data_IF_320437227183
#
_entry.id   IF_320437227183
#
_cell.length_a   1.000
_cell.length_b   1.000
_cell.length_c   1.000
_cell.angle_alpha   90.00
_cell.angle_beta   90.00
_cell.angle_gamma   90.00
#
_symmetry.space_group_name_H-M   'P 1'
#
loop_
_entity.id
_entity.type
_entity.pdbx_description
1 polymer ?
#
# COMPACT_ATOMS: atom_id res chain seq x y z
N UNK A 1 5.42 26.95 -49.25
CA UNK A 1 3.64 26.55 -48.89
C UNK A 1 3.79 26.04 -47.16
N UNK A 2 2.72 26.71 -46.43
CA UNK A 2 3.51 26.71 -45.12
C UNK A 2 2.38 25.53 -44.82
N UNK A 3 2.29 24.56 -44.18
CA UNK A 3 1.49 23.70 -43.59
C UNK A 3 1.03 23.96 -42.04
N UNK A 4 -0.44 24.60 -41.61
CA UNK A 4 -1.13 25.04 -40.91
C UNK A 4 -1.32 23.06 -39.58
N UNK A 5 -0.08 23.43 -38.21
CA UNK A 5 -0.63 22.69 -38.03
C UNK A 5 -1.45 23.23 -36.90
N UNK A 6 -2.87 22.46 -37.24
CA UNK A 6 -4.13 21.90 -36.46
C UNK A 6 -3.83 21.57 -35.18
N UNK A 7 -3.87 23.19 -34.09
CA UNK A 7 -3.56 22.53 -32.23
C UNK A 7 -5.40 21.87 -32.14
N UNK A 8 -4.68 20.31 -32.21
CA UNK A 8 -6.17 19.70 -31.13
C UNK A 8 -5.68 19.96 -29.95
N UNK A 9 -6.94 20.54 -29.35
CA UNK A 9 -7.06 20.71 -28.39
C UNK A 9 -7.63 19.41 -27.32
N UNK A 10 -6.92 19.44 -26.21
CA UNK A 10 -6.90 17.99 -25.24
C UNK A 10 -8.39 17.64 -24.62
N UNK A 11 -8.96 16.91 -25.88
CA UNK A 11 -10.20 16.82 -24.86
C UNK A 11 -9.83 16.43 -23.51
N UNK A 12 -11.19 16.55 -22.50
CA UNK A 12 -11.12 17.08 -21.55
C UNK A 12 -11.02 14.98 -21.01
N UNK A 13 -9.61 15.55 -20.43
CA UNK A 13 -9.97 13.37 -20.05
C UNK A 13 -10.32 13.36 -18.69
N UNK A 14 -11.78 12.78 -19.09
CA UNK A 14 -12.87 12.56 -18.05
C UNK A 14 -12.53 11.94 -17.00
N UNK A 15 -12.65 12.46 -16.13
CA UNK A 15 -12.29 12.51 -14.13
C UNK A 15 -11.75 10.78 -14.11
N UNK A 16 -10.67 9.78 -14.53
CA UNK A 16 -10.84 8.73 -14.34
C UNK A 16 -10.26 8.08 -13.16
N UNK A 17 -11.59 8.33 -12.65
CA UNK A 17 -11.52 7.39 -11.66
C UNK A 17 -11.06 6.22 -11.95
N UNK A 18 -10.04 5.28 -11.06
CA UNK A 18 -9.77 3.87 -11.63
C UNK A 18 -10.72 2.81 -11.15
N UNK A 19 -10.63 1.94 -12.24
CA UNK A 19 -12.03 1.60 -12.38
C UNK A 19 -12.45 0.69 -11.19
N UNK A 20 -11.39 0.28 -10.23
CA UNK A 20 -11.36 -0.09 -8.85
C UNK A 20 -12.20 0.35 -7.91
N UNK A 21 -12.36 1.52 -8.07
CA UNK A 21 -13.14 2.63 -7.44
C UNK A 21 -14.32 2.72 -7.57
N UNK A 22 -14.70 2.47 -8.71
CA UNK A 22 -15.94 2.24 -9.28
C UNK A 22 -17.15 0.85 -8.60
N UNK A 23 -16.12 0.36 -8.44
CA UNK A 23 -16.78 -1.60 -7.70
C UNK A 23 -17.87 -0.82 -6.18
N UNK A 24 -18.93 -1.73 -6.32
CA UNK A 24 -19.41 -2.13 -5.17
C UNK A 24 -18.35 -2.19 -3.62
N UNK A 25 -18.64 -1.36 -2.66
CA UNK A 25 -17.56 -2.06 -1.46
C UNK A 25 -17.36 -3.20 -1.25
N UNK A 26 -18.46 -3.86 -0.93
CA UNK A 26 -18.42 -5.40 -0.83
C UNK A 26 -17.53 -6.17 -1.52
N UNK A 27 -17.26 -5.64 -3.15
CA UNK A 27 -16.24 -6.44 -3.91
C UNK A 27 -14.78 -6.04 -3.62
N UNK A 28 -14.86 -4.87 -3.26
CA UNK A 28 -13.48 -4.19 -3.14
C UNK A 28 -12.93 -4.75 -1.58
N UNK A 29 -13.63 -4.94 -1.00
CA UNK A 29 -13.46 -5.35 0.52
C UNK A 29 -13.01 -7.07 0.57
N UNK A 30 -13.35 -7.87 -0.33
CA UNK A 30 -12.99 -8.91 -0.99
C UNK A 30 -11.43 -8.68 -1.60
N UNK A 31 -10.95 -7.66 -2.14
CA UNK A 31 -10.11 -7.30 -3.44
C UNK A 31 -8.87 -7.00 -2.15
N UNK A 32 -9.20 -6.46 -1.19
CA UNK A 32 -8.60 -6.16 -0.34
C UNK A 32 -8.21 -7.23 0.29
N UNK A 33 -9.01 -7.82 0.97
CA UNK A 33 -8.73 -9.37 1.60
C UNK A 33 -8.09 -9.92 1.29
N UNK A 34 -8.29 -10.44 -0.54
CA UNK A 34 -7.43 -11.36 -0.97
C UNK A 34 -6.01 -10.62 -1.63
N UNK A 35 -5.55 -9.23 -0.99
CA UNK A 35 -4.46 -9.01 -1.37
C UNK A 35 -3.64 -8.92 -0.15
N UNK A 36 -4.07 -8.91 0.60
CA UNK A 36 -3.91 -9.10 1.97
C UNK A 36 -3.66 -10.20 3.63
N UNK A 37 -4.03 -10.81 1.94
CA UNK A 37 -4.05 -12.72 3.14
C UNK A 37 -2.61 -12.70 2.18
N UNK A 38 -2.08 -13.55 3.88
CA UNK A 38 -0.51 -13.98 3.37
C UNK A 38 0.19 -12.64 3.06
N UNK A 39 0.21 -11.60 3.45
CA UNK A 39 1.34 -10.45 2.77
C UNK A 39 2.05 -10.21 3.21
N UNK A 40 2.88 -10.61 3.21
CA UNK A 40 4.83 -10.58 4.56
C UNK A 40 5.58 -9.52 3.57
N UNK A 41 6.00 -8.55 4.61
CA UNK A 41 6.32 -7.46 4.66
C UNK A 41 7.64 -7.71 5.11
N UNK A 42 8.94 -7.28 4.51
CA UNK A 42 10.55 -7.30 4.84
C UNK A 42 10.91 -5.96 5.74
N UNK A 43 11.10 -6.15 6.21
CA UNK A 43 11.81 -4.86 7.31
C UNK A 43 13.62 -4.42 7.21
N UNK A 44 13.85 -3.82 6.30
CA UNK A 44 15.13 -3.58 6.19
C UNK A 44 15.94 -2.82 6.84
N UNK A 45 17.15 -2.44 7.37
CA UNK A 45 18.03 -1.48 7.78
C UNK A 45 17.95 -0.13 7.18
N UNK A 46 17.71 -0.35 5.29
CA UNK A 46 17.94 0.81 4.26
C UNK A 46 16.28 0.70 3.61
N UNK A 47 15.37 0.19 3.79
CA UNK A 47 14.18 0.48 3.60
C UNK A 47 13.35 -0.66 4.01
N UNK A 48 11.69 -0.60 3.59
CA UNK A 48 10.56 -1.89 3.95
C UNK A 48 10.54 -2.30 2.51
N UNK A 49 10.57 -3.52 2.38
CA UNK A 49 10.15 -3.93 0.97
C UNK A 49 8.67 -4.87 1.01
N UNK A 50 7.87 -4.03 0.11
CA UNK A 50 6.36 -4.55 0.94
C UNK A 50 5.99 -4.60 -0.59
N UNK A 51 5.75 -6.26 -0.66
CA UNK A 51 5.25 -7.00 -1.75
C UNK A 51 3.99 -6.64 -2.31
N UNK A 52 3.29 -6.12 -0.82
CA UNK A 52 1.36 -6.04 -1.11
C UNK A 52 1.10 -4.55 -0.60
N UNK A 53 2.19 -3.37 -0.71
CA UNK A 53 1.59 -2.49 0.09
C UNK A 53 1.40 -1.12 -1.31
N UNK A 54 1.09 -2.03 -2.77
CA UNK A 54 0.40 -1.76 -4.03
C UNK A 54 -0.63 -0.61 -3.71
N UNK A 55 -1.59 -0.73 -3.00
CA UNK A 55 -2.98 -0.34 -2.61
C UNK A 55 -3.22 0.37 -1.46
N UNK A 56 -1.94 1.11 -0.53
CA UNK A 56 -1.68 1.66 0.68
C UNK A 56 -1.24 2.83 -0.40
N UNK A 57 -0.48 2.73 -1.28
CA UNK A 57 0.32 4.30 -1.82
C UNK A 57 -0.38 4.45 -3.34
N UNK A 58 -1.05 3.87 -3.50
CA UNK A 58 -2.01 4.15 -5.10
C UNK A 58 -2.81 5.44 -4.91
N UNK A 59 -3.74 5.66 -4.59
CA UNK A 59 -4.43 6.89 -3.83
C UNK A 59 -5.34 7.20 -2.51
N UNK A 60 -5.21 8.00 -2.20
CA UNK A 60 -5.86 8.46 -0.81
C UNK A 60 -7.28 7.57 -0.43
N UNK A 61 -7.73 6.85 -1.04
CA UNK A 61 -9.34 6.58 -1.24
C UNK A 61 -8.86 5.05 -0.71
N UNK A 62 -8.05 4.39 -1.40
CA UNK A 62 -7.74 2.84 -1.47
C UNK A 62 -6.63 3.26 -0.16
N UNK A 63 -5.67 4.36 0.46
CA UNK A 63 -5.31 4.12 1.40
C UNK A 63 -5.76 4.28 2.72
N UNK A 64 -6.87 5.20 2.85
CA UNK A 64 -8.10 5.28 4.12
C UNK A 64 -8.77 4.25 4.12
N UNK A 65 -9.21 3.15 2.93
CA UNK A 65 -9.95 1.79 2.60
C UNK A 65 -8.76 0.65 3.42
N UNK A 66 -7.33 0.58 3.35
CA UNK A 66 -6.82 -0.70 3.12
C UNK A 66 -5.39 -0.43 4.41
N UNK A 67 -5.43 0.79 4.86
CA UNK A 67 -4.37 0.97 6.02
C UNK A 67 -4.30 -0.05 6.92
N UNK A 68 -5.57 -0.06 7.54
CA UNK A 68 -5.95 -1.01 8.58
C UNK A 68 -5.85 -2.27 8.36
N UNK A 69 -6.51 -2.66 7.14
CA UNK A 69 -6.30 -4.52 6.57
C UNK A 69 -4.75 -4.15 7.01
N UNK A 70 -3.76 -3.60 6.12
CA UNK A 70 -2.20 -3.93 6.14
C UNK A 70 -1.77 -4.02 6.99
N UNK A 71 -1.98 -3.34 8.23
CA UNK A 71 -0.95 -3.41 9.47
C UNK A 71 -1.86 -4.84 10.30
N UNK A 72 -3.05 -5.00 10.04
CA UNK A 72 -3.46 -6.15 10.96
C UNK A 72 -3.64 -7.56 10.17
N UNK A 73 -3.28 -7.52 9.23
CA UNK A 73 -3.62 -8.65 8.07
C UNK A 73 -1.02 -9.34 7.79
N UNK A 74 -1.06 -7.98 7.65
CA UNK A 74 0.43 -8.31 7.16
C UNK A 74 1.29 -8.59 7.92
N UNK A 75 2.41 -9.99 8.28
CA UNK A 75 3.37 -10.45 8.56
C UNK A 75 4.33 -9.41 8.39
N UNK A 76 5.22 -9.06 9.48
CA UNK A 76 6.25 -8.00 9.05
C UNK A 76 7.59 -8.75 9.81
N UNK A 77 8.27 -9.25 8.62
CA UNK A 77 9.25 -10.03 8.63
C UNK A 77 10.61 -8.78 8.85
N UNK A 78 11.61 -9.00 10.06
CA UNK A 78 12.87 -8.60 10.37
C UNK A 78 13.81 -9.34 10.54
N UNK A 79 15.11 -8.85 9.99
CA UNK A 79 16.38 -9.42 9.87
C UNK A 79 16.48 -9.56 11.65
N UNK A 80 17.92 -9.96 12.18
CA UNK A 80 18.15 -10.32 13.28
C UNK A 80 18.68 -9.28 14.18
N UNK A 81 18.42 -7.60 13.90
CA UNK A 81 18.97 -6.56 14.19
C UNK A 81 17.65 -6.01 14.98
N UNK A 82 17.66 -6.04 15.79
CA UNK A 82 16.75 -5.46 17.02
C UNK A 82 16.87 -3.76 16.74
N UNK A 83 17.73 -2.94 16.35
CA UNK A 83 17.35 -1.76 16.33
C UNK A 83 16.88 -1.29 15.07
N UNK A 84 16.89 -2.17 13.75
CA UNK A 84 16.30 -1.86 12.69
C UNK A 84 14.55 -2.04 13.31
N UNK A 85 13.90 -3.33 13.69
CA UNK A 85 12.89 -3.05 14.72
C UNK A 85 12.42 -1.75 15.11
N UNK A 86 12.88 -1.46 16.32
CA UNK A 86 12.94 0.00 16.64
C UNK A 86 12.79 0.97 16.54
N UNK A 87 13.86 1.15 15.31
CA UNK A 87 13.34 2.63 14.18
C UNK A 87 12.21 2.31 13.37
N UNK A 88 11.96 0.93 13.06
CA UNK A 88 10.85 0.92 11.90
C UNK A 88 9.49 1.36 13.06
N UNK A 89 9.11 0.65 14.10
CA UNK A 89 8.33 0.95 15.10
C UNK A 89 7.97 2.55 15.48
N UNK A 90 8.85 3.19 15.72
CA UNK A 90 8.87 4.47 15.69
C UNK A 90 8.38 5.34 14.58
N UNK A 91 8.53 5.14 13.24
CA UNK A 91 7.82 5.66 12.24
C UNK A 91 6.46 5.39 12.17
N UNK A 92 5.52 3.72 12.75
CA UNK A 92 4.50 4.01 12.79
C UNK A 92 3.35 4.86 13.50
N UNK A 93 2.74 5.44 12.49
CA UNK A 93 1.32 6.27 13.90
C UNK A 93 1.18 5.37 14.85
N UNK A 94 0.78 6.05 16.43
CA UNK A 94 0.30 5.34 17.18
C UNK A 94 -0.72 4.69 17.11
N UNK A 95 -1.27 4.86 15.92
CA UNK A 95 -2.67 4.42 16.01
C UNK A 95 -2.86 2.86 15.27
N UNK A 96 -1.69 2.99 14.14
CA UNK A 96 -1.41 1.88 13.60
C UNK A 96 -0.54 1.21 14.15
N UNK A 97 0.29 1.68 15.45
CA UNK A 97 1.11 0.30 16.15
C UNK A 97 0.45 -0.75 17.17
N UNK A 98 -1.16 -0.45 17.62
CA UNK A 98 -1.60 -1.48 17.88
C UNK A 98 -2.70 -2.42 16.84
N UNK A 99 -2.00 -2.11 15.89
CA UNK A 99 -2.78 -2.93 14.74
C UNK A 99 -2.01 -3.66 14.44
N UNK A 100 -0.73 -3.71 14.73
CA UNK A 100 0.72 -5.08 14.15
C UNK A 100 0.58 -6.42 15.22
N UNK A 101 0.13 -7.19 14.44
CA UNK A 101 -0.15 -8.59 15.30
C UNK A 101 1.33 -9.20 14.76
N UNK A 102 1.85 -9.73 13.91
CA UNK A 102 2.28 -10.12 13.24
C UNK A 102 4.05 -10.04 12.93
N UNK A 103 4.80 -10.18 14.37
CA UNK A 103 6.00 -9.67 13.96
C UNK A 103 6.77 -10.38 14.16
N UNK A 104 7.49 -11.11 13.04
CA UNK A 104 8.63 -12.55 12.45
C UNK A 104 10.11 -11.77 12.88
N UNK A 105 11.32 -12.41 13.58
CA UNK A 105 12.63 -12.61 13.55
C UNK A 105 12.95 -13.44 12.46
N UNK A 106 13.33 -13.40 11.29
CA UNK A 106 14.40 -13.95 10.21
C UNK A 106 15.04 -14.93 10.83
N UNK A 107 15.99 -15.70 11.04
CA UNK A 107 16.44 -17.02 11.59
C UNK A 107 17.71 -17.44 10.82
N UNK A 108 17.61 -16.85 9.87
CA UNK A 108 18.60 -17.07 8.77
C UNK A 108 20.02 -16.51 9.29
#
# INVERSE_FOLDING_TARGET
MSKTFTDKTPEKVGNLQGHLIKLPQELRDQIYDDVFTDAVVDIRAYGTRARHAGLTIACKQLYLETIELYYQRTAFVIGSDAAVLYKWLKKIPAKHGKLVQDVRFDRR
#
